data_IF_868969179460
#
_entry.id   IF_868969179460
#
_cell.length_a   1.000
_cell.length_b   1.000
_cell.length_c   1.000
_cell.angle_alpha   90.00
_cell.angle_beta   90.00
_cell.angle_gamma   90.00
#
_symmetry.space_group_name_H-M   'P 1'
#
loop_
_entity.id
_entity.type
_entity.pdbx_description
1 polymer ?
#
# COMPACT_ATOMS: atom_id res chain seq x y z
N UNK A 1 0.71 14.27 -12.22
CA UNK A 1 0.60 14.66 -10.86
C UNK A 1 0.59 13.05 -10.55
N UNK A 2 2.02 12.68 -9.84
CA UNK A 2 1.27 11.46 -9.18
C UNK A 2 0.67 11.14 -7.86
N UNK A 3 -0.15 10.62 -7.93
CA UNK A 3 -1.09 10.13 -6.99
C UNK A 3 -0.33 8.87 -5.96
N UNK A 4 0.30 9.16 -4.87
CA UNK A 4 0.70 8.55 -4.09
C UNK A 4 -0.09 8.09 -2.94
N UNK A 5 -1.16 7.09 -2.37
CA UNK A 5 -1.42 6.65 -1.75
C UNK A 5 -0.51 6.22 -0.54
N UNK A 6 -0.50 5.91 0.62
CA UNK A 6 -0.01 5.27 2.18
C UNK A 6 -1.02 4.43 2.51
N UNK A 7 -0.43 3.37 3.04
CA UNK A 7 -1.38 2.42 3.45
C UNK A 7 -0.52 1.59 4.76
N UNK A 8 -2.12 1.45 6.15
CA UNK A 8 -0.98 0.25 6.93
C UNK A 8 -1.14 -1.05 6.90
N UNK A 9 -0.40 -2.04 6.05
CA UNK A 9 -0.96 -3.26 5.77
C UNK A 9 -0.35 -3.92 7.07
N UNK A 10 -0.86 -4.50 8.06
CA UNK A 10 -0.87 -5.79 8.94
C UNK A 10 0.50 -5.27 10.08
N UNK A 11 0.37 -4.02 10.10
CA UNK A 11 1.41 -3.20 11.02
C UNK A 11 3.37 -2.74 9.99
N UNK A 12 2.71 -2.74 8.81
CA UNK A 12 3.91 -2.59 7.94
C UNK A 12 3.39 -1.43 6.61
N UNK A 13 4.10 -0.57 6.68
CA UNK A 13 3.64 0.97 5.89
C UNK A 13 3.97 0.23 4.61
N UNK A 14 2.90 1.18 3.70
CA UNK A 14 3.07 0.89 2.25
C UNK A 14 2.89 2.06 1.74
N UNK A 15 3.52 2.30 0.55
CA UNK A 15 3.10 3.82 -0.72
C UNK A 15 2.69 2.59 -2.04
N UNK A 16 1.65 3.36 -2.64
CA UNK A 16 1.20 2.81 -3.56
C UNK A 16 1.17 4.11 -4.56
N UNK A 17 1.57 3.72 -5.55
CA UNK A 17 1.68 5.15 -6.57
C UNK A 17 1.40 4.42 -7.76
N UNK A 18 0.01 5.95 -8.25
CA UNK A 18 -0.24 5.81 -9.65
C UNK A 18 1.06 5.97 -10.83
N UNK A 19 1.41 5.13 -11.75
CA UNK A 19 2.71 5.84 -12.54
C UNK A 19 1.72 4.91 -14.16
N UNK A 20 1.52 5.98 -15.47
CA UNK A 20 1.03 5.46 -16.84
C UNK A 20 0.18 4.25 -16.64
N UNK A 21 -0.71 4.81 -15.46
CA UNK A 21 -1.86 4.11 -15.30
C UNK A 21 -1.67 2.40 -14.76
N UNK A 22 -0.67 2.37 -14.45
CA UNK A 22 -0.62 1.02 -13.67
C UNK A 22 -0.08 1.56 -11.86
N UNK A 23 -0.51 0.96 -11.10
CA UNK A 23 0.09 0.91 -9.65
C UNK A 23 1.25 0.24 -9.30
N UNK A 24 2.46 0.89 -8.77
CA UNK A 24 3.43 0.35 -8.42
C UNK A 24 3.44 0.16 -6.81
N UNK A 25 3.75 -0.61 -6.00
CA UNK A 25 3.81 -0.99 -4.62
C UNK A 25 5.28 -0.41 -4.24
N UNK A 26 5.40 -0.32 -2.93
CA UNK A 26 6.69 0.24 -2.16
C UNK A 26 6.74 -0.46 -0.97
N UNK A 27 6.98 -0.68 -0.33
CA UNK A 27 7.42 -0.80 1.10
C UNK A 27 8.24 0.00 2.13
N UNK A 28 7.96 0.68 3.10
CA UNK A 28 8.29 1.51 3.70
C UNK A 28 9.12 1.05 4.39
N UNK A 29 10.03 0.94 4.77
CA UNK A 29 11.00 0.74 5.74
C UNK A 29 11.53 1.86 6.63
N UNK A 30 12.18 1.25 7.56
CA UNK A 30 12.79 2.12 8.80
C UNK A 30 13.98 3.34 7.84
N UNK A 31 14.06 4.45 8.61
CA UNK A 31 14.89 4.90 8.06
C UNK A 31 14.41 6.21 6.70
N UNK A 32 13.54 5.88 6.30
CA UNK A 32 12.91 6.31 4.87
C UNK A 32 13.58 5.63 3.46
N UNK A 33 13.67 4.63 3.82
CA UNK A 33 14.13 3.37 2.90
C UNK A 33 12.73 2.72 1.81
N UNK A 34 12.59 3.52 0.50
CA UNK A 34 11.39 3.03 0.01
C UNK A 34 11.89 1.85 -0.86
N UNK A 35 11.46 0.46 -0.83
CA UNK A 35 11.65 -0.62 -1.90
C UNK A 35 10.61 -0.79 -2.57
N UNK A 36 10.42 -1.57 -4.06
CA UNK A 36 9.33 -1.74 -4.81
C UNK A 36 9.00 -3.23 -4.17
N UNK A 37 7.82 -3.07 -3.66
CA UNK A 37 7.11 -4.49 -3.48
C UNK A 37 6.93 -5.44 -4.86
N UNK A 38 7.09 -6.38 -4.91
CA UNK A 38 6.69 -7.32 -6.01
C UNK A 38 5.13 -7.55 -6.05
N UNK A 39 4.32 -6.88 -5.89
CA UNK A 39 2.88 -6.59 -6.16
C UNK A 39 2.17 -6.35 -7.47
N UNK A 40 1.18 -6.90 -7.81
CA UNK A 40 0.69 -6.81 -8.92
C UNK A 40 -0.67 -6.37 -8.36
N UNK A 41 -1.22 -4.77 -8.72
CA UNK A 41 -2.37 -4.63 -9.03
C UNK A 41 -3.12 -3.96 -9.81
N UNK A 42 -4.23 -4.47 -10.60
CA UNK A 42 -4.52 -3.91 -12.24
C UNK A 42 -4.82 -2.73 -11.88
N UNK A 43 -4.55 -1.60 -13.20
CA UNK A 43 -4.85 -0.39 -13.04
C UNK A 43 -6.34 0.16 -12.94
N UNK A 44 -7.19 -1.40 -13.34
CA UNK A 44 -8.50 -1.06 -13.21
C UNK A 44 -9.31 -1.09 -11.74
N UNK A 45 -8.41 -1.00 -10.83
CA UNK A 45 -8.47 -0.84 -9.50
C UNK A 45 -9.01 0.40 -9.13
N UNK A 46 -9.35 1.17 -8.01
CA UNK A 46 -9.35 2.44 -7.69
C UNK A 46 -9.11 3.16 -6.15
N UNK A 47 -8.28 4.43 -6.13
CA UNK A 47 -7.75 4.25 -4.76
C UNK A 47 -8.35 3.64 -3.82
N UNK A 48 -10.25 3.83 -3.29
CA UNK A 48 -10.41 3.47 -2.35
C UNK A 48 -10.51 2.00 -1.96
N UNK A 49 -10.34 0.89 -2.89
CA UNK A 49 -10.67 -0.43 -3.31
C UNK A 49 -9.23 -0.89 -2.65
N UNK A 50 -7.77 -0.20 -3.14
CA UNK A 50 -6.71 -0.48 -2.45
C UNK A 50 -6.24 -1.14 -1.11
N UNK A 51 -6.75 -0.56 -0.66
CA UNK A 51 -6.78 -1.16 1.04
C UNK A 51 -7.31 -2.79 0.93
N UNK A 52 -8.52 -2.52 0.85
CA UNK A 52 -9.08 -3.86 0.62
C UNK A 52 -8.87 -4.99 -0.12
N UNK A 53 -7.99 -4.51 -1.85
CA UNK A 53 -7.46 -5.29 -2.97
C UNK A 53 -5.81 -5.86 -2.10
N UNK A 54 -5.11 -4.66 -1.19
CA UNK A 54 -4.07 -5.37 -0.43
C UNK A 54 -4.15 -6.28 0.80
N UNK A 55 -5.28 -5.99 1.82
CA UNK A 55 -5.72 -6.63 2.66
C UNK A 55 -5.69 -8.29 1.82
N UNK A 56 -6.53 -8.39 1.18
CA UNK A 56 -7.07 -10.08 0.58
C UNK A 56 -5.47 -10.40 0.07
N UNK A 57 -4.51 -9.75 -0.43
CA UNK A 57 -3.16 -10.17 -1.13
C UNK A 57 -2.29 -10.47 0.13
N UNK A 58 -2.21 -9.35 1.17
CA UNK A 58 -1.47 -9.80 2.25
C UNK A 58 -2.03 -10.14 3.40
N UNK A 59 -3.35 -11.07 2.92
CA UNK A 59 -3.74 -11.81 4.40
C UNK A 59 -3.48 -12.74 5.02
N UNK A 60 -2.35 -13.32 4.22
CA UNK A 60 -1.06 -14.70 5.04
C UNK A 60 -0.73 -13.77 6.35
N UNK A 61 -0.20 -12.39 6.47
CA UNK A 61 0.50 -11.82 7.00
C UNK A 61 -0.45 -10.92 8.23
N UNK A 62 -1.71 -11.36 8.00
CA UNK A 62 -2.58 -10.80 8.66
C UNK A 62 -2.11 -11.24 10.45
N UNK A 63 -2.40 -10.25 11.32
CA UNK A 63 -2.14 -10.88 12.64
C UNK A 63 -3.45 -10.53 13.37
N UNK A 64 -3.59 -11.10 14.74
CA UNK A 64 -4.81 -10.94 15.33
C UNK A 64 -4.91 -9.26 15.82
N UNK A 65 -3.91 -8.61 16.16
CA UNK A 65 -3.82 -7.70 16.33
C UNK A 65 -4.09 -6.37 15.46
N UNK A 66 -3.60 -6.39 14.36
CA UNK A 66 -3.67 -6.01 12.59
C UNK A 66 -4.19 -6.77 11.75
N UNK A 67 -5.46 -6.92 11.63
CA UNK A 67 -6.64 -7.74 10.46
C UNK A 67 -7.02 -6.94 9.15
N UNK A 68 -6.61 -5.81 9.67
CA UNK A 68 -6.90 -5.08 8.02
C UNK A 68 -5.88 -3.93 7.92
N UNK A 69 -5.97 -3.77 6.27
CA UNK A 69 -5.14 -2.89 5.71
C UNK A 69 -5.68 -1.44 5.60
N UNK A 70 -5.26 -0.06 6.58
CA UNK A 70 -5.79 0.80 6.86
C UNK A 70 -5.39 1.72 6.04
N UNK A 71 -5.73 2.63 5.27
CA UNK A 71 -5.34 3.76 4.53
C UNK A 71 -4.65 5.07 5.94
N UNK A 72 -3.31 5.58 5.09
CA UNK A 72 -2.61 6.56 6.13
C UNK A 72 -2.48 8.11 5.54
N UNK A 73 -2.77 8.56 6.36
CA UNK A 73 -1.97 10.20 5.56
C UNK A 73 -1.15 10.28 5.15
N UNK A 74 -0.39 10.78 3.67
CA UNK A 74 0.61 11.43 3.66
C UNK A 74 0.50 12.41 4.55
N UNK A 75 1.56 12.47 5.42
CA UNK A 75 2.24 13.24 6.44
C UNK A 75 2.95 14.19 5.90
N UNK A 76 2.10 15.22 4.98
CA UNK A 76 3.69 16.27 4.45
C UNK A 76 4.53 16.76 5.95
N UNK A 77 6.03 16.51 5.98
CA UNK A 77 6.89 16.87 7.14
C UNK A 77 6.64 18.39 6.83
#
# INVERSE_FOLDING_TARGET
MQDEYRFNAFGRLLAVVRKNDQWIVFVLGAEGKRRPADLHIPSTIAADELAQYLGDLLHEAATPRYNEVVPVPLRDA
#
